data_IF_602323296641
#
_entry.id   IF_602323296641
#
_cell.length_a   1.000
_cell.length_b   1.000
_cell.length_c   1.000
_cell.angle_alpha   90.00
_cell.angle_beta   90.00
_cell.angle_gamma   90.00
#
_symmetry.space_group_name_H-M   'P 1'
#
loop_
_entity.id
_entity.type
_entity.pdbx_description
1 polymer ?
#
# COMPACT_ATOMS: atom_id res chain seq x y z
N UNK A 1 -11.14 -3.50 -14.31
CA UNK A 1 -10.06 -4.05 -14.15
C UNK A 1 -9.66 -4.15 -12.98
N UNK A 2 -9.39 -5.32 -12.02
CA UNK A 2 -9.56 -4.95 -10.21
C UNK A 2 -7.84 -4.33 -10.28
N UNK A 3 -7.71 -3.69 -9.03
CA UNK A 3 -6.50 -3.33 -8.04
C UNK A 3 -6.16 -4.45 -7.60
N UNK A 4 -4.80 -4.82 -8.14
CA UNK A 4 -4.09 -5.87 -7.28
C UNK A 4 -3.10 -4.98 -5.81
N UNK A 5 -3.62 -5.95 -4.87
CA UNK A 5 -2.60 -5.89 -3.41
C UNK A 5 -1.79 -6.64 -3.06
N UNK A 6 -0.48 -6.04 -2.62
CA UNK A 6 0.15 -6.67 -2.18
C UNK A 6 0.22 -6.33 -0.54
N UNK A 7 0.46 -7.54 0.31
CA UNK A 7 0.16 -7.27 1.59
C UNK A 7 1.30 -7.68 2.29
N UNK A 8 2.15 -6.76 2.97
CA UNK A 8 3.42 -7.51 3.48
C UNK A 8 3.61 -7.10 4.90
N UNK A 9 3.47 -7.88 6.44
CA UNK A 9 3.26 -7.45 7.55
C UNK A 9 3.97 -9.07 7.80
N UNK A 10 4.66 -8.87 8.87
CA UNK A 10 5.55 -10.20 9.34
C UNK A 10 4.22 -11.37 10.69
N UNK A 11 3.80 -10.65 10.65
CA UNK A 11 2.37 -11.53 11.64
C UNK A 11 0.92 -11.72 10.77
N UNK A 12 1.06 -13.10 10.44
CA UNK A 12 0.01 -13.32 9.97
C UNK A 12 -1.56 -13.02 9.96
N UNK A 13 -1.96 -12.81 11.31
CA UNK A 13 -2.99 -12.56 12.08
C UNK A 13 -3.46 -11.07 11.19
N UNK A 14 -2.13 -10.23 11.49
CA UNK A 14 -2.42 -8.83 10.34
C UNK A 14 -2.70 -9.06 8.83
N UNK A 15 -2.00 -9.85 8.48
CA UNK A 15 -1.75 -10.35 6.43
C UNK A 15 -3.37 -10.64 6.91
N UNK A 16 -4.13 -11.16 7.29
CA UNK A 16 -5.42 -11.85 7.51
C UNK A 16 -6.55 -11.34 7.83
N UNK A 17 -6.35 -10.21 8.33
CA UNK A 17 -6.82 -8.85 8.53
C UNK A 17 -6.97 -7.74 7.58
N UNK A 18 -5.76 -7.50 7.04
CA UNK A 18 -5.66 -6.62 5.53
C UNK A 18 -6.19 -7.23 4.65
N UNK A 19 -6.08 -8.49 4.21
CA UNK A 19 -6.70 -9.50 3.58
C UNK A 19 -7.99 -8.95 4.02
N UNK A 20 -8.72 -9.17 4.64
CA UNK A 20 -10.16 -9.24 4.50
C UNK A 20 -10.62 -7.60 4.41
N UNK A 21 -10.26 -6.57 5.04
CA UNK A 21 -10.17 -5.45 4.04
C UNK A 21 -10.52 -5.20 3.05
N UNK A 22 -9.59 -5.77 2.11
CA UNK A 22 -9.35 -5.77 0.43
C UNK A 22 -10.04 -6.72 -0.42
N UNK A 23 -11.12 -7.74 0.76
CA UNK A 23 -11.93 -8.58 0.08
C UNK A 23 -13.43 -8.51 -0.39
N UNK A 24 -13.11 -7.34 -1.66
CA UNK A 24 -14.22 -6.82 -1.63
C UNK A 24 -13.92 -6.30 -3.36
N UNK A 25 -14.90 -5.72 -4.04
CA UNK A 25 -14.84 -5.41 -5.46
C UNK A 25 -14.56 -3.78 -4.93
N UNK A 26 -13.33 -2.89 -6.30
CA UNK A 26 -12.43 -3.88 -6.85
C UNK A 26 -11.45 -4.26 -6.83
N UNK A 27 -10.84 -5.35 -5.31
CA UNK A 27 -9.92 -5.32 -4.93
C UNK A 27 -9.72 -6.95 -5.20
N UNK A 28 -8.05 -7.38 -5.52
CA UNK A 28 -7.69 -8.41 -5.19
C UNK A 28 -6.43 -8.28 -4.68
N UNK A 29 -6.52 -9.28 -3.65
CA UNK A 29 -5.29 -9.29 -2.82
C UNK A 29 -4.01 -10.41 -4.07
N UNK A 30 -3.35 -10.05 -4.65
CA UNK A 30 -2.29 -10.92 -5.37
C UNK A 30 -1.01 -11.35 -4.94
N UNK A 31 -0.88 -11.38 -3.62
CA UNK A 31 0.21 -11.64 -2.73
C UNK A 31 0.71 -10.88 -1.64
N UNK A 32 0.81 -11.96 -0.25
CA UNK A 32 1.45 -11.85 1.06
C UNK A 32 3.04 -11.87 0.66
N UNK A 33 3.36 -10.95 1.52
CA UNK A 33 4.63 -11.53 2.18
C UNK A 33 5.14 -10.87 3.51
N UNK A 34 5.95 -11.62 3.86
CA UNK A 34 6.40 -11.48 6.01
C UNK A 34 7.80 -10.85 6.32
N UNK A 35 8.15 -10.23 5.21
CA UNK A 35 9.28 -9.22 5.55
C UNK A 35 9.38 -8.78 4.00
N UNK A 36 10.34 -7.55 4.30
CA UNK A 36 10.89 -6.85 3.04
C UNK A 36 11.64 -7.76 1.65
N UNK A 37 12.91 -8.41 2.19
CA UNK A 37 13.56 -9.52 1.10
C UNK A 37 11.98 -10.29 0.26
N UNK A 38 11.09 -10.32 0.69
CA UNK A 38 10.17 -11.10 0.13
C UNK A 38 8.83 -10.20 -0.45
N UNK A 39 8.49 -9.06 0.08
CA UNK A 39 8.44 -8.16 -0.34
C UNK A 39 9.18 -7.46 -2.08
N UNK A 40 10.03 -7.27 -2.17
CA UNK A 40 10.89 -6.79 -2.87
C UNK A 40 10.86 -7.70 -4.10
N UNK A 41 10.89 -8.95 -3.60
CA UNK A 41 10.50 -10.34 -4.91
C UNK A 41 9.55 -10.31 -5.15
N UNK A 42 7.87 -10.30 -4.76
CA UNK A 42 6.54 -10.01 -5.19
C UNK A 42 6.11 -9.08 -5.96
N UNK A 43 6.97 -7.79 -5.10
CA UNK A 43 6.79 -6.44 -5.98
C UNK A 43 7.33 -6.62 -7.35
N UNK A 44 8.42 -6.97 -7.70
CA UNK A 44 9.00 -7.57 -9.17
C UNK A 44 7.62 -8.17 -9.72
N UNK A 45 7.59 -9.59 -9.21
CA UNK A 45 6.65 -10.57 -9.80
C UNK A 45 5.13 -10.03 -10.34
N UNK A 46 4.99 -9.13 -9.44
CA UNK A 46 3.24 -8.99 -9.53
C UNK A 46 3.20 -7.62 -10.22
N UNK A 47 3.83 -6.78 -9.72
CA UNK A 47 3.58 -5.69 -10.34
C UNK A 47 2.06 -4.76 -9.39
N UNK A 48 2.28 -4.92 -8.29
CA UNK A 48 1.07 -4.63 -7.43
C UNK A 48 0.79 -2.86 -7.90
N UNK A 49 -1.58 -2.84 -8.05
CA UNK A 49 -1.62 -1.37 -8.42
C UNK A 49 -1.24 -0.69 -6.48
N UNK A 50 -1.03 -1.40 -5.80
CA UNK A 50 -0.91 -0.71 -4.26
C UNK A 50 -0.07 -1.97 -3.58
N UNK A 51 0.69 -1.37 -2.53
CA UNK A 51 1.38 -2.29 -1.65
C UNK A 51 1.07 -1.86 0.10
N UNK A 52 0.57 -2.92 0.55
CA UNK A 52 0.49 -1.94 2.49
C UNK A 52 1.96 -3.28 2.77
N UNK A 53 2.35 -2.30 3.69
CA UNK A 53 3.93 -2.18 4.26
C UNK A 53 4.16 -2.12 5.72
N UNK A 54 4.02 -2.88 6.46
CA UNK A 54 4.78 -2.97 7.91
C UNK A 54 5.97 -2.69 7.96
N UNK A 55 6.02 -1.03 9.12
CA UNK A 55 7.25 -0.63 9.27
C UNK A 55 8.20 -1.39 10.14
N UNK A 56 8.05 -1.58 10.69
CA UNK A 56 8.91 -2.68 11.49
C UNK A 56 8.61 -4.32 11.14
N UNK A 57 9.76 -4.99 10.80
CA UNK A 57 9.87 -5.88 10.16
C UNK A 57 10.96 -6.74 10.52
N UNK A 58 11.28 -8.18 10.50
CA UNK A 58 12.46 -9.00 10.96
C UNK A 58 13.59 -8.80 9.49
N UNK A 59 14.58 -9.08 9.58
CA UNK A 59 15.53 -9.52 8.20
C UNK A 59 15.84 -8.35 7.43
N UNK A 60 14.53 -7.81 7.13
CA UNK A 60 14.75 -6.31 6.40
C UNK A 60 13.50 -5.64 6.63
N UNK A 61 13.48 -4.38 7.25
CA UNK A 61 12.50 -3.63 7.73
C UNK A 61 11.58 -3.03 6.48
N UNK A 62 10.53 -2.34 6.75
CA UNK A 62 9.34 -1.60 5.75
C UNK A 62 9.85 -0.81 5.15
N UNK A 63 11.06 0.66 5.45
CA UNK A 63 11.61 1.31 5.24
C UNK A 63 12.52 0.86 3.56
N UNK A 64 13.53 0.18 4.43
CA UNK A 64 14.53 -0.31 3.92
C UNK A 64 13.57 -1.32 2.00
N UNK A 65 12.95 -1.39 2.26
CA UNK A 65 12.19 -2.13 0.94
C UNK A 65 11.14 -1.51 0.85
N UNK A 66 10.31 -0.41 1.19
CA UNK A 66 9.82 0.96 0.46
C UNK A 66 11.04 1.46 -0.56
N UNK A 67 12.32 1.85 0.18
CA UNK A 67 13.34 2.39 -1.01
C UNK A 67 13.43 1.44 -2.08
N UNK A 68 13.56 0.28 -1.70
CA UNK A 68 14.13 -0.30 -3.12
C UNK A 68 13.12 -0.50 -4.17
N UNK A 69 12.02 -0.65 -3.45
CA UNK A 69 10.54 -0.53 -4.46
C UNK A 69 10.42 0.82 -4.97
N UNK A 70 10.63 1.91 -4.75
CA UNK A 70 10.66 2.76 -5.16
C UNK A 70 11.33 3.32 -6.26
N UNK A 71 12.66 3.10 -5.91
CA UNK A 71 14.08 2.91 -6.77
C UNK A 71 13.42 1.59 -7.69
N UNK A 72 13.27 0.96 -7.70
CA UNK A 72 12.81 -0.30 -9.13
C UNK A 72 11.52 0.48 -9.67
N UNK A 73 10.49 1.24 -8.98
CA UNK A 73 9.09 1.77 -10.08
C UNK A 73 9.14 3.08 -8.68
N UNK A 74 9.01 4.18 -10.03
CA UNK A 74 8.97 5.36 -8.91
C UNK A 74 7.84 5.81 -8.50
N UNK A 75 7.07 5.07 -9.63
CA UNK A 75 5.65 5.56 -9.63
C UNK A 75 4.45 4.00 -8.57
N UNK A 76 5.60 3.41 -7.62
CA UNK A 76 4.80 2.96 -6.73
C UNK A 76 3.63 3.13 -5.32
N UNK A 77 2.99 2.52 -5.15
CA UNK A 77 1.88 2.97 -4.33
C UNK A 77 2.14 2.56 -2.84
N UNK A 78 2.93 3.15 -2.02
CA UNK A 78 2.88 1.91 -1.01
C UNK A 78 2.37 3.03 0.51
N UNK A 79 1.48 2.33 0.94
CA UNK A 79 0.86 2.60 2.24
C UNK A 79 1.49 2.00 3.43
N UNK A 80 2.06 2.95 3.93
CA UNK A 80 2.87 2.20 5.59
C UNK A 80 2.12 1.91 7.00
N UNK A 81 1.76 0.80 6.89
CA UNK A 81 1.17 0.68 8.30
C UNK A 81 2.31 0.36 9.36
N UNK A 82 1.41 1.25 10.44
CA UNK A 82 2.34 1.49 11.82
C UNK A 82 2.03 1.55 12.97
N UNK A 83 2.31 1.60 13.98
CA UNK A 83 1.80 0.99 15.78
C UNK A 83 2.22 2.62 16.27
N UNK A 84 1.62 2.99 16.75
CA UNK A 84 1.25 4.20 17.76
C UNK A 84 3.00 4.49 18.81
N UNK A 85 3.02 5.48 18.56
CA UNK A 85 4.87 5.80 18.70
C UNK A 85 5.84 5.85 17.83
N UNK A 86 5.48 5.70 16.47
CA UNK A 86 6.50 5.00 15.39
C UNK A 86 6.73 6.91 14.32
N UNK A 87 6.16 7.89 15.11
CA UNK A 87 5.89 8.85 14.14
C UNK A 87 7.86 9.32 13.27
N UNK A 88 8.18 9.49 14.37
CA UNK A 88 10.01 9.65 13.60
C UNK A 88 10.16 8.58 12.21
N UNK A 89 9.30 7.27 12.67
CA UNK A 89 9.40 6.33 11.64
C UNK A 89 8.91 6.44 10.00
N UNK A 90 7.05 7.51 10.65
CA UNK A 90 6.84 7.89 9.68
C UNK A 90 6.98 8.36 8.47
N UNK A 91 7.64 9.62 9.63
CA UNK A 91 8.65 10.36 8.26
C UNK A 91 9.28 9.96 7.74
N UNK A 92 9.98 9.20 7.85
CA UNK A 92 11.14 9.22 7.54
C UNK A 92 10.81 7.67 5.85
N UNK A 93 10.01 7.37 6.06
CA UNK A 93 8.91 6.49 5.43
C UNK A 93 8.55 7.68 4.04
N UNK A 94 8.03 8.57 4.66
CA UNK A 94 7.07 9.40 3.88
C UNK A 94 8.58 10.17 2.81
N UNK A 95 9.32 10.74 3.36
CA UNK A 95 10.40 10.98 2.47
C UNK A 95 11.04 9.92 1.83
N UNK A 96 10.86 8.91 2.25
CA UNK A 96 11.23 7.91 1.24
C UNK A 96 10.55 7.24 0.11
N UNK A 97 9.41 7.66 0.15
CA UNK A 97 8.32 7.86 -0.78
C UNK A 97 7.73 7.35 -0.80
N UNK A 98 6.92 6.87 0.40
CA UNK A 98 5.67 6.23 0.90
C UNK A 98 4.58 7.28 0.27
N UNK A 99 3.68 6.98 -0.33
CA UNK A 99 2.45 7.08 -0.99
C UNK A 99 1.60 7.74 0.63
N UNK A 100 1.15 6.91 1.50
CA UNK A 100 0.85 7.43 3.10
C UNK A 100 0.75 6.49 3.72
N UNK A 101 0.15 6.59 4.68
CA UNK A 101 0.27 5.87 6.43
C UNK A 101 -1.12 5.55 6.99
N UNK A 102 -1.16 5.08 7.17
CA UNK A 102 -2.33 4.02 8.30
C UNK A 102 -1.83 3.49 10.09
N UNK A 103 -2.40 4.02 11.14
CA UNK A 103 -1.60 3.39 12.34
C UNK A 103 -2.89 2.36 12.92
N UNK A 104 -2.31 1.05 13.10
CA UNK A 104 -2.92 0.44 14.09
C UNK A 104 -3.31 1.36 15.53
N UNK A 105 -4.47 0.26 15.82
CA UNK A 105 -5.68 -0.78 15.26
C UNK A 105 -6.07 -0.57 13.81
N UNK A 106 -6.00 -1.03 12.96
CA UNK A 106 -6.43 -0.94 11.17
C UNK A 106 -8.17 -1.18 11.52
N UNK A 107 -8.52 0.10 10.85
CA UNK A 107 -10.33 -0.06 10.82
C UNK A 107 -10.15 0.03 9.50
N UNK A 108 -11.36 -0.88 9.05
CA UNK A 108 -11.86 -0.66 7.32
C UNK A 108 -11.86 0.30 6.86
N UNK A 109 -12.70 1.13 7.31
CA UNK A 109 -13.05 2.48 6.58
C UNK A 109 -11.87 3.42 6.44
N UNK A 110 -10.82 3.36 7.56
CA UNK A 110 -10.17 4.00 7.72
C UNK A 110 -8.89 4.01 6.57
N UNK A 111 -8.53 2.51 6.32
CA UNK A 111 -7.79 2.07 5.06
C UNK A 111 -8.03 2.43 4.16
N UNK A 112 -9.30 1.72 3.49
CA UNK A 112 -10.29 2.00 2.79
C UNK A 112 -10.08 3.90 1.69
N UNK A 113 -10.83 4.76 2.88
CA UNK A 113 -10.20 6.12 2.53
C UNK A 113 -9.11 6.76 2.19
N UNK A 114 -8.07 6.34 2.56
CA UNK A 114 -6.87 6.60 2.57
C UNK A 114 -6.14 5.39 1.15
N UNK A 115 -6.14 4.32 0.85
CA UNK A 115 -6.57 3.69 -0.41
C UNK A 115 -7.21 4.81 -1.30
N UNK A 116 -8.60 4.94 -1.50
CA UNK A 116 -9.16 6.10 -2.56
C UNK A 116 -8.13 7.18 -2.96
N UNK A 117 -7.69 7.76 -2.01
CA UNK A 117 -7.02 8.92 -1.86
C UNK A 117 -5.80 8.60 -2.80
N UNK A 118 -4.84 7.57 -2.04
CA UNK A 118 -3.50 6.94 -3.14
C UNK A 118 -4.04 6.21 -4.16
N UNK A 119 -4.82 6.30 -4.59
CA UNK A 119 -5.15 5.19 -6.28
C UNK A 119 -6.26 6.19 -6.78
N UNK A 120 -6.41 7.71 -6.02
CA UNK A 120 -6.99 8.63 -7.04
C UNK A 120 -8.49 8.34 -7.25
N UNK A 121 -9.23 7.34 -6.23
CA UNK A 121 -10.43 6.87 -6.59
C UNK A 121 -11.44 7.80 -5.59
N UNK A 122 -12.88 8.05 -6.42
CA UNK A 122 -13.89 8.18 -5.62
C UNK A 122 -14.26 7.64 -4.90
N UNK A 123 -15.58 8.30 -3.86
CA UNK A 123 -16.04 6.87 -3.20
C UNK A 123 -16.87 5.58 -3.14
N UNK A 124 -16.98 5.54 -4.40
CA UNK A 124 -17.40 4.16 -5.23
C UNK A 124 -16.37 3.38 -5.66
N UNK A 125 -15.00 3.93 -5.55
CA UNK A 125 -14.31 3.30 -6.05
C UNK A 125 -13.77 3.42 -7.38
N UNK A 126 -14.27 4.65 -7.81
CA UNK A 126 -13.93 4.86 -9.81
C UNK A 126 -13.11 5.56 -9.54
N UNK A 127 -12.20 5.84 -10.57
CA UNK A 127 -11.29 6.82 -11.07
C UNK A 127 -12.04 8.58 -10.59
N UNK A 128 -11.27 9.46 -9.96
CA UNK A 128 -11.57 11.15 -9.98
C UNK A 128 -11.37 11.44 -11.78
N UNK A 129 -12.52 12.36 -11.84
CA UNK A 129 -12.06 13.14 -13.28
C UNK A 129 -10.85 13.93 -13.05
N UNK A 130 -10.10 13.64 -13.85
CA UNK A 130 -8.50 14.89 -13.95
C UNK A 130 -8.94 16.28 -14.42
N UNK A 131 -8.84 17.27 -13.57
CA UNK A 131 -9.11 18.41 -14.91
C UNK A 131 -8.53 18.83 -15.35
N UNK A 132 -8.80 19.04 -16.64
CA UNK A 132 -8.74 19.19 -17.72
C UNK A 132 -8.98 17.66 -18.54
N UNK A 133 -9.29 16.74 -18.61
CA UNK A 133 -9.03 15.66 -19.05
C UNK A 133 -10.35 15.64 -19.84
N UNK A 134 -11.33 15.83 -19.38
CA UNK A 134 -12.42 16.22 -20.02
C UNK A 134 -12.35 16.67 -21.52
N UNK A 135 -11.52 17.48 -21.58
CA UNK A 135 -11.18 18.51 -22.66
C UNK A 135 -10.73 17.44 -23.87
N UNK A 136 -10.05 16.28 -22.83
CA UNK A 136 -9.13 15.47 -24.43
C UNK A 136 -9.77 13.70 -24.67
N UNK A 137 -10.94 14.25 -24.06
CA UNK A 137 -12.02 12.55 -24.54
C UNK A 137 -11.65 12.54 -25.95
N UNK A 138 -11.87 11.35 -26.23
CA UNK A 138 -11.59 10.57 -27.83
C UNK A 138 -12.62 10.99 -28.40
#
# INVERSE_FOLDING_TARGET
MPFTVLVVDDASFMRSMIRDIFARAPFVVAGEAENGVEAIRLYRELHPDLTTMDIVMPQMDGITALREIVRLDPAAKVVMCSALGQEALIAEAIESGASEFVVKPLHAGRVLKVVQSVLGLDEHFRPLAVPGAEGIAP
#
